data_IF_268291787698
#
_entry.id   IF_268291787698
#
_cell.length_a   1.000
_cell.length_b   1.000
_cell.length_c   1.000
_cell.angle_alpha   90.00
_cell.angle_beta   90.00
_cell.angle_gamma   90.00
#
_symmetry.space_group_name_H-M   'P 1'
#
loop_
_entity.id
_entity.type
_entity.pdbx_description
1 polymer ?
#
# COMPACT_ATOMS: atom_id res chain seq x y z
N UNK A 1 -2.92 -21.08 -7.91
CA UNK A 1 -2.36 -21.25 -6.86
C UNK A 1 -1.93 -20.40 -5.62
N UNK A 2 -2.83 -19.90 -5.12
CA UNK A 2 -2.69 -19.04 -3.99
C UNK A 2 -3.07 -19.81 -2.78
N UNK A 3 -2.05 -20.16 -2.30
CA UNK A 3 -1.42 -21.02 -1.10
C UNK A 3 -1.93 -19.68 0.04
N UNK A 4 -2.95 -19.57 1.35
CA UNK A 4 -2.40 -18.47 2.37
C UNK A 4 -1.31 -18.57 2.87
N UNK A 5 0.01 -18.05 1.90
CA UNK A 5 1.19 -17.86 2.18
C UNK A 5 1.46 -16.79 2.05
N UNK A 6 2.41 -15.66 2.58
CA UNK A 6 3.33 -14.57 2.11
C UNK A 6 3.99 -14.90 1.39
N UNK A 7 4.49 -14.39 0.06
CA UNK A 7 5.09 -14.78 -1.42
C UNK A 7 6.54 -14.81 -0.43
N UNK A 8 7.39 -15.63 -1.18
CA UNK A 8 8.81 -15.90 -0.89
C UNK A 8 9.38 -14.52 -1.04
N UNK A 9 8.86 -13.25 -2.20
CA UNK A 9 9.56 -12.63 -2.64
C UNK A 9 9.49 -11.55 -1.75
N UNK A 10 8.48 -11.23 -0.59
CA UNK A 10 8.41 -10.88 0.41
C UNK A 10 10.32 -11.03 1.57
N UNK A 11 10.40 -12.35 1.58
CA UNK A 11 11.57 -12.72 2.55
C UNK A 11 12.93 -12.54 2.02
N UNK A 12 12.84 -11.71 0.49
CA UNK A 12 14.15 -11.45 0.01
C UNK A 12 13.99 -10.15 0.13
N UNK A 13 12.70 -9.40 -0.37
CA UNK A 13 12.62 -8.14 -0.03
C UNK A 13 12.92 -7.18 1.60
N UNK A 14 12.84 -8.56 2.73
CA UNK A 14 13.18 -7.90 3.72
C UNK A 14 14.46 -7.99 3.92
N UNK A 15 15.21 -8.88 3.21
CA UNK A 15 16.79 -9.18 3.25
C UNK A 15 16.91 -7.97 3.25
N UNK A 16 16.91 -7.74 1.50
CA UNK A 16 17.25 -6.37 0.52
C UNK A 16 17.09 -4.93 1.98
N UNK A 17 16.06 -5.04 2.06
CA UNK A 17 15.58 -3.89 3.33
C UNK A 17 16.38 -3.94 4.40
N UNK A 18 16.70 -4.85 4.79
CA UNK A 18 17.72 -4.90 6.02
C UNK A 18 19.27 -4.58 5.62
N UNK A 19 19.93 -5.38 4.41
CA UNK A 19 21.38 -4.77 3.89
C UNK A 19 21.00 -3.51 3.34
N UNK A 20 19.97 -2.83 2.95
CA UNK A 20 20.18 -1.30 2.60
C UNK A 20 20.10 -0.31 4.09
N UNK A 21 19.64 -0.78 4.86
CA UNK A 21 19.33 0.09 5.98
C UNK A 21 20.55 0.12 7.18
N UNK A 22 21.34 -1.53 6.68
CA UNK A 22 23.00 -1.30 6.97
C UNK A 22 23.60 -0.46 6.54
N UNK A 23 23.10 -0.10 5.45
CA UNK A 23 24.75 0.74 4.65
C UNK A 23 23.83 2.31 4.78
N UNK A 24 22.85 2.67 4.50
CA UNK A 24 21.92 4.31 4.82
C UNK A 24 21.78 4.57 6.57
N UNK A 25 21.73 3.65 7.18
CA UNK A 25 21.45 3.85 8.17
C UNK A 25 19.75 4.48 8.37
N UNK A 26 19.71 5.46 9.84
CA UNK A 26 18.26 5.70 10.07
C UNK A 26 17.41 4.73 10.47
N UNK A 27 16.38 5.87 11.34
CA UNK A 27 15.48 4.92 12.09
C UNK A 27 14.88 3.25 11.32
N UNK A 28 15.01 3.88 10.33
CA UNK A 28 14.13 2.16 9.47
C UNK A 28 14.13 2.78 8.04
N UNK A 29 13.29 1.67 7.33
CA UNK A 29 12.63 1.58 5.66
C UNK A 29 11.53 2.14 5.54
N UNK A 30 11.12 2.45 4.28
CA UNK A 30 10.37 2.54 3.87
C UNK A 30 10.09 1.80 2.29
N UNK A 31 8.95 1.40 2.28
CA UNK A 31 8.62 1.07 1.15
C UNK A 31 7.32 1.34 0.37
N UNK A 32 7.50 1.41 -1.42
CA UNK A 32 6.02 1.41 -1.98
C UNK A 32 5.96 0.57 -3.24
N UNK A 33 5.21 -0.33 -2.33
CA UNK A 33 4.41 -1.29 -3.20
C UNK A 33 3.19 -0.88 -4.63
N UNK A 34 3.71 -0.90 -5.72
CA UNK A 34 2.69 -0.40 -6.51
C UNK A 34 2.00 -1.69 -7.42
N UNK A 35 0.67 -1.86 -8.10
CA UNK A 35 -0.30 -2.52 -8.51
C UNK A 35 0.26 -4.17 -8.36
N UNK A 36 1.42 -5.18 -8.75
CA UNK A 36 1.35 -6.35 -8.33
C UNK A 36 2.10 -6.60 -7.45
N UNK A 37 3.10 -5.28 -6.92
CA UNK A 37 3.69 -5.44 -5.79
C UNK A 37 2.86 -4.84 -4.08
N UNK A 38 2.12 -4.20 -4.72
CA UNK A 38 1.54 -3.37 -3.59
C UNK A 38 1.12 -3.94 -2.08
N UNK A 39 0.59 -5.77 -1.73
CA UNK A 39 0.40 -6.15 -1.33
C UNK A 39 1.99 -6.29 -0.77
N UNK A 40 2.94 -7.06 -1.55
CA UNK A 40 4.36 -6.84 -0.99
C UNK A 40 4.91 -5.80 0.60
N UNK A 41 4.55 -4.86 0.17
CA UNK A 41 4.66 -3.74 1.58
C UNK A 41 4.64 -4.12 2.45
N UNK A 42 3.57 -4.75 2.06
CA UNK A 42 2.52 -5.01 4.08
C UNK A 42 3.07 -6.48 4.27
N UNK A 43 3.48 -7.19 3.14
CA UNK A 43 3.91 -8.65 3.63
C UNK A 43 5.56 -7.81 4.57
N UNK A 44 6.44 -6.95 3.79
CA UNK A 44 7.47 -6.62 4.52
C UNK A 44 7.82 -5.89 5.89
N UNK A 45 6.48 -5.68 6.97
CA UNK A 45 6.05 -4.96 7.83
C UNK A 45 6.25 -6.22 8.75
N UNK A 46 6.62 -7.47 8.39
CA UNK A 46 6.54 -8.57 9.23
C UNK A 46 7.91 -8.38 9.69
N UNK A 47 9.59 -7.30 9.36
CA UNK A 47 10.28 -7.00 9.48
C UNK A 47 10.47 -5.91 10.49
N UNK A 48 11.09 -5.71 11.63
CA UNK A 48 10.88 -3.92 12.54
C UNK A 48 11.40 -3.31 12.06
N UNK A 49 11.79 -3.28 11.10
CA UNK A 49 12.78 -1.97 10.38
C UNK A 49 11.64 -1.02 9.57
N UNK A 50 10.64 -1.85 9.13
CA UNK A 50 9.64 -1.59 8.31
C UNK A 50 8.76 -0.31 8.74
N UNK A 51 8.93 0.66 8.53
CA UNK A 51 7.98 1.74 9.88
C UNK A 51 6.97 2.33 8.68
N UNK A 52 7.52 2.55 7.22
CA UNK A 52 6.46 3.82 6.15
C UNK A 52 6.22 2.87 5.13
N UNK A 53 5.09 2.00 5.28
CA UNK A 53 4.26 1.13 4.08
C UNK A 53 3.56 1.77 3.27
N UNK A 54 3.64 1.38 2.02
CA UNK A 54 2.69 2.13 1.09
C UNK A 54 2.20 1.68 0.23
N UNK A 55 1.24 1.54 -0.21
CA UNK A 55 0.46 0.18 -1.08
C UNK A 55 -0.37 1.19 -1.61
N UNK A 56 0.33 1.27 -3.20
CA UNK A 56 -0.78 1.98 -4.12
C UNK A 56 -1.13 1.21 -5.25
N UNK A 57 -2.36 1.28 -5.43
CA UNK A 57 -3.55 0.08 -6.11
C UNK A 57 -3.03 -1.45 -6.03
N UNK A 58 -3.09 -1.77 -4.79
CA UNK A 58 -2.71 -3.01 -4.84
C UNK A 58 -3.30 -4.05 -5.64
N UNK A 59 -2.69 -4.72 -6.33
CA UNK A 59 -3.50 -5.57 -7.57
C UNK A 59 -3.66 -7.08 -7.34
N UNK A 60 -2.17 -7.33 -6.02
CA UNK A 60 -2.29 -9.15 -6.06
C UNK A 60 -3.23 -9.12 -4.90
N UNK A 61 -4.01 -10.42 -4.84
CA UNK A 61 -4.53 -11.77 -5.52
C UNK A 61 -5.46 -10.78 -6.46
N UNK A 62 -5.49 -11.19 -7.72
CA UNK A 62 -6.56 -11.19 -8.52
C UNK A 62 -7.71 -11.06 -8.83
N UNK A 63 -8.27 -9.98 -8.81
CA UNK A 63 -10.10 -9.98 -8.12
C UNK A 63 -10.84 -10.63 -8.71
N UNK A 64 -11.08 -11.91 -9.09
CA UNK A 64 -11.22 -12.83 -9.58
C UNK A 64 -12.78 -13.21 -8.85
N UNK A 65 -12.63 -13.10 -7.51
CA UNK A 65 -13.61 -14.09 -6.57
C UNK A 65 -14.08 -12.49 -5.69
N UNK A 66 -15.28 -12.84 -5.15
CA UNK A 66 -15.15 -11.84 -3.24
C UNK A 66 -14.37 -12.23 -2.42
N UNK A 67 -14.14 -13.30 -2.52
CA UNK A 67 -12.93 -13.73 -1.46
C UNK A 67 -11.57 -13.19 -2.19
N UNK A 68 -11.14 -13.57 -3.30
CA UNK A 68 -9.65 -12.62 -4.01
C UNK A 68 -10.02 -10.80 -3.89
N UNK A 69 -10.84 -10.46 -3.74
CA UNK A 69 -11.40 -8.90 -3.72
C UNK A 69 -10.92 -8.39 -2.63
N UNK A 70 -11.53 -9.43 -1.20
CA UNK A 70 -10.89 -8.68 -0.30
C UNK A 70 -9.24 -9.17 0.67
N UNK A 71 -8.83 -9.88 -0.60
CA UNK A 71 -7.40 -11.24 0.05
C UNK A 71 -6.45 -9.54 -0.10
N UNK A 72 -5.44 -9.58 0.83
CA UNK A 72 -4.35 -8.16 1.25
C UNK A 72 -3.16 -9.18 1.22
N UNK A 73 -3.53 -10.39 0.13
CA UNK A 73 -1.99 -11.31 -0.17
C UNK A 73 -0.64 -11.81 0.88
N UNK A 74 -1.21 -11.47 1.91
CA UNK A 74 -0.38 -12.01 3.03
C UNK A 74 -1.20 -13.41 3.76
N UNK A 75 -0.57 -13.97 4.85
CA UNK A 75 -1.15 -15.44 6.03
C UNK A 75 -2.36 -14.49 7.11
N UNK A 76 -3.11 -15.46 7.46
CA UNK A 76 -3.98 -14.73 8.41
C UNK A 76 -2.83 -14.73 9.49
N UNK A 77 -1.71 -15.30 10.27
CA UNK A 77 -0.45 -15.67 11.14
C UNK A 77 0.26 -14.27 10.16
N UNK A 78 0.94 -13.97 9.31
CA UNK A 78 1.41 -12.87 8.96
C UNK A 78 0.43 -11.21 9.27
N UNK A 79 -0.61 -11.40 9.26
CA UNK A 79 -1.99 -10.22 9.15
C UNK A 79 -1.49 -9.87 10.84
N UNK A 80 -1.28 -10.84 11.68
CA UNK A 80 -1.56 -10.99 13.57
C UNK A 80 -0.29 -9.59 13.64
N UNK A 81 1.04 -10.32 12.75
CA UNK A 81 1.81 -9.57 13.00
C UNK A 81 2.01 -8.31 12.54
N UNK A 82 1.59 -7.66 11.02
CA UNK A 82 1.01 -6.12 11.02
C UNK A 82 0.25 -5.84 12.21
N UNK A 83 -0.97 -6.15 12.60
CA UNK A 83 -1.80 -6.06 13.51
C UNK A 83 -1.41 -5.34 14.82
N UNK A 84 -0.10 -6.05 15.20
CA UNK A 84 0.80 -5.62 16.41
C UNK A 84 1.67 -4.86 16.03
N UNK A 85 2.26 -4.60 14.94
CA UNK A 85 2.96 -3.29 14.36
C UNK A 85 2.58 -2.58 14.30
N UNK A 86 0.66 -2.09 13.71
CA UNK A 86 -0.14 -1.26 13.71
C UNK A 86 0.09 -0.76 15.50
N UNK A 87 -0.60 -1.79 16.62
CA UNK A 87 -0.50 -1.13 17.67
C UNK A 87 1.01 -0.36 18.19
N UNK A 88 1.91 -0.45 17.84
CA UNK A 88 2.91 -0.11 18.03
C UNK A 88 3.26 1.22 17.42
N UNK A 89 2.10 1.51 16.47
CA UNK A 89 2.55 3.07 16.01
C UNK A 89 2.38 2.98 14.33
N UNK A 90 2.77 1.42 14.08
CA UNK A 90 3.17 1.60 12.07
C UNK A 90 1.74 1.98 12.22
N UNK A 91 1.51 2.84 10.98
CA UNK A 91 0.67 3.38 9.79
C UNK A 91 1.00 2.91 8.20
N UNK A 92 -0.39 2.07 7.72
CA UNK A 92 -0.20 1.68 6.53
C UNK A 92 -1.01 2.83 5.47
N UNK A 93 0.09 3.37 4.63
CA UNK A 93 -0.96 4.19 3.40
C UNK A 93 -1.55 3.35 2.33
N UNK A 94 -2.66 3.20 1.94
CA UNK A 94 -3.35 3.02 0.92
C UNK A 94 -3.57 4.07 -0.40
N UNK A 95 -3.22 3.60 -1.47
CA UNK A 95 -3.44 5.07 -2.56
C UNK A 95 -4.65 3.73 -3.62
N UNK A 96 -5.56 4.17 -4.32
CA UNK A 96 -6.40 3.93 -5.11
C UNK A 96 -7.35 4.72 -5.88
N UNK A 97 -7.98 4.61 -7.18
CA UNK A 97 -9.07 5.16 -7.75
C UNK A 97 -10.10 4.65 -7.18
N UNK A 98 -11.20 5.09 -7.47
CA UNK A 98 -12.56 4.97 -6.73
C UNK A 98 -13.13 3.39 -7.87
N UNK A 99 -12.74 4.03 -9.39
CA UNK A 99 -13.13 2.70 -10.14
C UNK A 99 -12.38 1.70 -10.28
N UNK A 100 -11.03 1.80 -9.82
CA UNK A 100 -9.95 0.53 -10.42
C UNK A 100 -10.60 -0.47 -9.90
N UNK A 101 -11.28 -1.63 -10.51
CA UNK A 101 -11.32 -2.77 -10.68
C UNK A 101 -10.14 -3.65 -10.22
N UNK A 102 -8.97 -3.47 -10.35
CA UNK A 102 -7.74 -4.20 -10.14
C UNK A 102 -7.45 -4.22 -9.26
N UNK A 103 -8.05 -2.92 -8.30
CA UNK A 103 -7.41 -2.87 -6.70
C UNK A 103 -8.97 -2.12 -5.96
N UNK A 104 -9.58 -3.33 -5.91
CA UNK A 104 -11.30 -3.34 -5.67
C UNK A 104 -11.38 -2.68 -4.06
N UNK A 105 -12.28 -1.92 -3.53
CA UNK A 105 -12.73 -1.32 -2.61
C UNK A 105 -13.01 -2.25 -1.57
N UNK A 106 -13.18 -3.53 -1.89
CA UNK A 106 -13.45 -4.28 -0.75
C UNK A 106 -11.83 -5.01 0.01
N UNK A 107 -11.04 -4.70 -0.52
CA UNK A 107 -9.40 -4.54 -0.49
C UNK A 107 -9.07 -3.49 1.10
N UNK A 108 -9.68 -2.69 0.58
CA UNK A 108 -9.96 -1.42 1.43
C UNK A 108 -10.47 -1.24 2.70
N UNK A 109 -11.88 -1.53 2.48
CA UNK A 109 -12.48 -1.95 3.44
C UNK A 109 -11.93 -3.56 4.26
N UNK A 110 -11.24 -3.70 4.36
CA UNK A 110 -10.69 -4.80 4.50
C UNK A 110 -9.16 -4.11 5.49
N UNK A 111 -8.80 -3.64 4.87
CA UNK A 111 -7.62 -3.09 5.61
C UNK A 111 -8.15 -2.03 6.57
N UNK A 112 -8.94 -1.17 6.35
CA UNK A 112 -9.41 -0.97 7.65
C UNK A 112 -9.91 -1.62 8.62
N UNK A 113 -10.94 -2.58 8.39
CA UNK A 113 -11.35 -3.52 9.11
C UNK A 113 -10.27 -3.87 10.15
N UNK A 114 -9.40 -4.94 9.44
CA UNK A 114 -8.07 -4.91 10.28
C UNK A 114 -7.45 -4.12 11.09
N UNK A 115 -7.14 -2.86 10.70
CA UNK A 115 -6.04 -2.15 10.81
C UNK A 115 -7.01 -1.17 11.71
N UNK A 116 -8.02 -0.92 11.62
CA UNK A 116 -8.20 0.79 11.73
C UNK A 116 -7.88 1.82 12.25
N UNK A 117 -7.42 2.66 12.78
CA UNK A 117 -6.65 3.82 12.71
C UNK A 117 -5.57 3.74 12.17
N UNK A 118 -4.71 2.82 12.01
CA UNK A 118 -3.40 2.70 11.92
C UNK A 118 -3.51 2.54 9.96
N UNK A 119 -4.33 2.39 9.39
CA UNK A 119 -4.48 2.65 7.78
C UNK A 119 -5.37 3.78 7.35
N UNK A 120 -4.24 4.58 6.88
CA UNK A 120 -4.87 5.65 5.63
C UNK A 120 -5.15 5.32 4.85
N UNK A 121 -6.24 5.34 4.07
CA UNK A 121 -6.93 5.07 2.62
C UNK A 121 -7.05 6.32 2.00
N UNK A 122 -6.19 6.18 0.98
CA UNK A 122 -6.39 7.85 -0.30
C UNK A 122 -7.88 6.91 -1.50
N UNK A 123 -8.36 7.73 -1.53
CA UNK A 123 -9.26 7.19 -2.56
C UNK A 123 -9.66 8.30 -3.07
N UNK A 124 -9.36 8.40 -5.39
CA UNK A 124 -9.13 8.99 -5.72
C UNK A 124 -10.45 9.06 -6.81
N UNK A 125 -11.01 9.75 -7.01
CA UNK A 125 -12.08 9.82 -7.51
C UNK A 125 -12.02 9.84 -8.57
N UNK A 126 -12.48 8.85 -9.96
CA UNK A 126 -12.49 8.07 -11.38
C UNK A 126 -13.55 7.78 -11.78
N UNK A 127 -14.73 8.31 -10.66
CA UNK A 127 -15.93 8.06 -11.47
C UNK A 127 -16.32 8.46 -12.62
N UNK A 128 -17.54 7.94 -13.96
CA UNK A 128 -17.70 9.17 -14.64
C UNK A 128 -18.21 10.39 -14.58
N UNK A 129 -17.54 11.57 -15.23
CA UNK A 129 -17.99 13.19 -14.95
C UNK A 129 -16.97 13.53 -13.86
N UNK A 130 -16.19 13.07 -12.95
CA UNK A 130 -15.45 13.78 -12.08
C UNK A 130 -14.62 15.11 -12.50
N UNK A 131 -14.56 15.69 -11.32
CA UNK A 131 -13.60 16.99 -11.90
C UNK A 131 -12.58 17.48 -12.76
N UNK A 132 -11.46 15.87 -12.25
CA UNK A 132 -9.88 16.37 -12.55
C UNK A 132 -9.83 15.30 -14.35
N UNK A 133 -11.38 14.68 -14.40
CA UNK A 133 -11.71 14.16 -15.56
C UNK A 133 -10.57 12.43 -15.62
N UNK A 134 -10.34 12.15 -14.59
CA UNK A 134 -9.19 10.98 -14.49
C UNK A 134 -10.06 10.07 -14.88
N UNK A 135 -9.91 9.26 -15.80
CA UNK A 135 -10.62 7.67 -16.46
C UNK A 135 -10.67 6.90 -15.56
N UNK A 136 -12.02 6.25 -15.78
CA UNK A 136 -12.81 4.66 -15.18
C UNK A 136 -12.23 3.87 -14.93
N UNK A 137 -10.88 4.23 -15.91
CA UNK A 137 -9.84 2.92 -16.28
C UNK A 137 -8.39 3.07 -15.52
N UNK A 138 -8.28 4.24 -14.94
CA UNK A 138 -6.99 5.08 -14.45
C UNK A 138 -7.22 3.51 -13.21
N UNK A 139 -5.15 3.36 -12.87
CA UNK A 139 -4.88 2.24 -12.23
C UNK A 139 -3.59 2.76 -11.61
N UNK A 140 -3.13 3.71 -12.16
CA UNK A 140 -1.10 3.75 -11.86
C UNK A 140 -0.91 4.92 -10.79
N UNK A 141 -1.49 5.42 -9.95
CA UNK A 141 -1.60 6.88 -9.12
C UNK A 141 -0.57 7.56 -8.92
N UNK A 142 0.65 6.54 -8.89
CA UNK A 142 1.97 7.66 -8.96
C UNK A 142 2.90 7.37 -9.97
N UNK A 143 2.65 7.10 -10.84
CA UNK A 143 3.51 6.62 -12.20
C UNK A 143 2.12 7.46 -13.26
N UNK A 144 1.58 6.49 -14.15
CA UNK A 144 1.10 6.56 -15.77
C UNK A 144 0.13 7.63 -15.24
N UNK A 145 -0.97 8.15 -14.23
CA UNK A 145 -1.77 9.14 -14.26
C UNK A 145 -1.60 10.02 -13.28
N UNK A 146 -0.27 10.06 -12.91
CA UNK A 146 0.60 11.11 -12.12
C UNK A 146 0.27 12.59 -13.02
N UNK A 147 -0.35 13.20 -12.37
CA UNK A 147 -0.16 15.29 -13.58
C UNK A 147 0.29 16.24 -12.37
N UNK A 148 1.77 16.93 -12.72
CA UNK A 148 2.28 17.39 -11.60
C UNK A 148 1.58 18.98 -12.06
N UNK A 149 0.24 19.05 -11.30
CA UNK A 149 -0.21 20.26 -11.21
C UNK A 149 -0.32 20.60 -10.05
N UNK A 150 -1.03 21.53 -9.38
CA UNK A 150 -1.54 21.87 -7.75
C UNK A 150 -2.83 21.55 -7.82
N UNK A 151 -3.12 21.09 -6.64
CA UNK A 151 -4.19 20.81 -6.47
C UNK A 151 -4.94 19.44 -7.49
N UNK A 152 -4.15 18.71 -7.92
CA UNK A 152 -4.63 17.49 -8.76
C UNK A 152 -4.46 16.55 -8.03
N UNK A 153 -5.85 15.68 -7.22
CA UNK A 153 -5.61 14.88 -6.56
C UNK A 153 -4.80 13.80 -6.66
N UNK A 154 -3.92 13.52 -7.91
CA UNK A 154 -2.73 12.82 -8.01
C UNK A 154 -1.61 13.27 -7.45
N UNK A 155 -1.23 14.37 -7.55
CA UNK A 155 -0.40 15.31 -6.43
C UNK A 155 -0.45 15.26 -5.17
N UNK A 156 -1.45 15.69 -4.54
CA UNK A 156 -1.93 15.40 -3.52
C UNK A 156 -1.64 14.20 -2.81
N UNK A 157 -2.04 12.97 -3.60
CA UNK A 157 -1.72 11.41 -2.97
C UNK A 157 -0.07 11.36 -3.11
N UNK A 158 0.75 11.42 -4.10
CA UNK A 158 2.10 11.99 -4.04
C UNK A 158 2.72 12.65 -2.77
N UNK A 159 2.20 13.89 -2.57
CA UNK A 159 2.40 14.64 -1.39
C UNK A 159 2.12 13.97 -0.23
N UNK A 160 1.19 13.32 -0.02
CA UNK A 160 1.26 12.62 1.17
C UNK A 160 1.96 11.05 1.49
N UNK A 161 2.20 10.64 0.46
CA UNK A 161 3.48 9.53 0.41
C UNK A 161 4.69 10.29 0.71
N UNK A 162 5.09 11.38 0.15
CA UNK A 162 6.26 12.17 0.80
C UNK A 162 6.26 12.39 2.05
N UNK A 163 5.27 12.87 2.79
CA UNK A 163 5.11 13.29 4.21
C UNK A 163 4.91 12.19 4.66
N UNK A 164 4.30 11.05 4.53
CA UNK A 164 4.21 9.36 4.91
C UNK A 164 5.53 8.95 5.73
N UNK A 165 6.34 9.23 4.32
CA UNK A 165 7.82 8.64 3.81
C UNK A 165 8.30 9.77 5.39
N UNK A 166 8.99 11.04 5.05
CA UNK A 166 9.14 12.12 5.86
C UNK A 166 9.32 12.03 7.30
N UNK A 167 7.92 11.84 8.03
CA UNK A 167 7.33 11.97 9.27
C UNK A 167 7.81 10.25 10.20
N UNK A 168 8.00 9.26 9.02
CA UNK A 168 8.76 8.28 9.76
C UNK A 168 10.33 7.63 9.66
N UNK A 169 11.00 8.31 8.68
CA UNK A 169 12.20 7.99 8.22
C UNK A 169 13.13 9.18 8.52
N UNK A 170 12.85 10.74 8.67
CA UNK A 170 13.78 11.67 8.41
C UNK A 170 13.60 12.27 10.16
N UNK A 171 12.82 11.34 10.84
CA UNK A 171 12.99 11.88 12.69
C UNK A 171 13.30 11.19 12.89
#
# INVERSE_FOLDING_TARGET
>A
LMRRRTSPVTDWLRALGAFEHGRCGGPGIGAVGMCFTGGFALGMMLDDRMLAPVLSQPSLPLSITARHRRSLGISDRDLDVVKERVADGVCVLGLRFSEDSMAPVERFDRLREELGDGFIGVELDSSPGNLHRISKRAHSVLTEELVYETDHPTMEALDRVLTHLGERLLT
#
